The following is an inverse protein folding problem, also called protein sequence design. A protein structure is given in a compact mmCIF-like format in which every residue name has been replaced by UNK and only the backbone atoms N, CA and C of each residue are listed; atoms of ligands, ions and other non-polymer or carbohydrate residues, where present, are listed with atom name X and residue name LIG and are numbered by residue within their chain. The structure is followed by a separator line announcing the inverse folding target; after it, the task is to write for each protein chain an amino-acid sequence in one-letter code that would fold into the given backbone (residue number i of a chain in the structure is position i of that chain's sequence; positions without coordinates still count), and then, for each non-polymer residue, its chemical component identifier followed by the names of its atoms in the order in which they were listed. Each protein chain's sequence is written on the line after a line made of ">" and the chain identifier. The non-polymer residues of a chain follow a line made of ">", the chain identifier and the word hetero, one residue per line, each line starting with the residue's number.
data_IF_211756876395
#
_entry.id   IF_211756876395
#
_cell.length_a   1.000
_cell.length_b   1.000
_cell.length_c   1.000
_cell.angle_alpha   90.00
_cell.angle_beta   90.00
_cell.angle_gamma   90.00
#
_symmetry.space_group_name_H-M   'P 1'
#
loop_
_entity.id
_entity.type
_entity.pdbx_description
1 polymer ?
#
# COMPACT_ATOMS: atom_id res chain seq x y z
N UNK A 1 7.48 -7.10 5.59
CA UNK A 1 6.05 -6.49 4.17
C UNK A 1 5.43 -6.42 5.78
N UNK A 2 4.68 -7.32 6.04
CA UNK A 2 3.41 -7.16 7.34
C UNK A 2 3.79 -5.28 8.02
N UNK A 3 4.71 -5.27 9.04
CA UNK A 3 5.16 -4.69 9.78
C UNK A 3 6.01 -3.32 8.67
N UNK A 4 6.31 -3.13 7.90
CA UNK A 4 6.00 -1.92 6.90
C UNK A 4 4.66 -1.33 6.31
N UNK A 5 3.70 -2.18 6.28
CA UNK A 5 2.65 -1.55 5.75
C UNK A 5 1.59 -1.36 7.17
N UNK A 6 1.98 -1.85 8.40
CA UNK A 6 1.34 -1.32 9.54
C UNK A 6 2.01 0.21 9.87
N UNK A 7 3.66 0.61 9.37
CA UNK A 7 4.39 1.51 9.76
C UNK A 7 3.47 2.64 8.86
N UNK A 8 2.85 1.94 7.56
CA UNK A 8 1.88 3.06 6.52
C UNK A 8 0.94 3.44 6.86
N UNK A 9 0.83 2.44 7.65
CA UNK A 9 -1.04 2.96 7.98
C UNK A 9 -1.18 3.52 9.12
N UNK A 10 -0.43 3.11 10.44
CA UNK A 10 -0.18 4.23 11.64
C UNK A 10 -1.41 3.29 12.50
N UNK A 11 -1.69 2.20 12.38
CA UNK A 11 -2.71 1.54 13.17
C UNK A 11 -2.70 0.14 12.99
N UNK A 12 -3.03 -0.73 13.79
CA UNK A 12 -3.10 -2.41 13.55
C UNK A 12 -4.33 -2.43 12.67
N UNK A 13 -4.44 -2.79 11.32
CA UNK A 13 -5.49 -3.35 10.62
C UNK A 13 -6.32 -4.67 11.26
N UNK A 14 -7.44 -4.74 11.18
CA UNK A 14 -8.72 -5.36 11.46
C UNK A 14 -8.91 -6.15 10.60
N UNK A 15 -9.89 -7.66 10.52
CA UNK A 15 -10.21 -8.43 9.56
C UNK A 15 -11.35 -7.92 9.25
N UNK A 16 -11.68 -8.27 7.51
CA UNK A 16 -12.71 -7.28 6.98
C UNK A 16 -12.58 -5.49 7.10
N UNK A 17 -11.80 -4.90 7.29
CA UNK A 17 -11.54 -3.69 7.11
C UNK A 17 -11.14 -3.10 5.56
N UNK A 18 -11.54 -2.62 5.39
CA UNK A 18 -11.20 -2.01 3.84
C UNK A 18 -9.78 -1.22 4.48
N UNK A 19 -8.48 -2.02 4.07
CA UNK A 19 -7.33 -1.09 5.00
C UNK A 19 -6.30 -1.27 3.59
N UNK A 20 -6.39 0.28 2.88
CA UNK A 20 -5.29 0.85 1.45
C UNK A 20 -4.64 1.83 1.95
N UNK A 21 -3.06 1.70 1.30
CA UNK A 21 -2.70 2.80 1.65
C UNK A 21 -1.43 2.61 0.19
N UNK A 22 -1.02 3.99 -0.02
CA UNK A 22 -0.44 4.36 -0.73
C UNK A 22 1.35 4.39 -0.60
N UNK A 23 2.21 3.75 -1.65
CA UNK A 23 3.27 4.26 -0.71
C UNK A 23 4.14 4.35 -2.17
N UNK A 24 5.32 5.53 -2.75
CA UNK A 24 5.10 6.03 -4.35
C UNK A 24 4.21 5.12 -5.72
N UNK A 25 4.84 4.39 -6.47
CA UNK A 25 3.85 3.51 -7.24
C UNK A 25 3.05 2.85 -6.83
N UNK A 26 2.79 2.67 -6.02
CA UNK A 26 2.17 1.08 -5.05
C UNK A 26 1.76 1.65 -4.69
N UNK A 27 -0.19 0.51 -4.95
CA UNK A 27 -1.06 0.91 -4.00
C UNK A 27 -1.30 -0.94 -2.99
N UNK A 28 -1.19 -0.68 -1.18
CA UNK A 28 -1.31 -1.79 -0.87
C UNK A 28 -2.31 -1.88 -0.15
N UNK A 29 -3.14 -3.22 -0.41
CA UNK A 29 -4.57 -3.61 0.12
C UNK A 29 -4.60 -4.54 1.15
N UNK A 30 -4.61 -4.50 2.18
CA UNK A 30 -4.89 -5.89 3.44
C UNK A 30 -5.88 -6.66 2.70
N UNK A 31 -5.85 -7.95 2.71
CA UNK A 31 -6.59 -8.89 2.06
C UNK A 31 -7.33 -9.63 3.26
N UNK A 32 -5.91 -10.29 4.28
CA UNK A 32 -6.69 -10.76 5.18
C UNK A 32 -6.05 -10.45 7.12
N UNK A 33 -6.37 -10.78 7.75
CA UNK A 33 -5.87 -10.90 9.10
C UNK A 33 -6.25 -11.67 9.94
N UNK A 34 -5.06 -12.44 10.31
CA UNK A 34 -5.39 -13.85 11.17
C UNK A 34 -4.34 -13.51 12.39
N UNK A 35 -4.92 -13.77 13.58
CA UNK A 35 -4.31 -13.47 14.72
C UNK A 35 -3.44 -12.37 15.24
N UNK A 36 -4.05 -10.88 14.79
CA UNK A 36 -3.42 -10.14 14.61
C UNK A 36 -2.44 -9.76 14.07
N UNK A 37 -2.03 -10.79 12.94
CA UNK A 37 -0.88 -10.38 12.37
C UNK A 37 -1.77 -10.63 10.68
N UNK A 38 -1.04 -9.36 9.61
CA UNK A 38 -1.74 -9.63 8.28
C UNK A 38 -1.19 -10.42 7.59
N UNK A 39 -1.67 -11.63 7.04
CA UNK A 39 -1.69 -12.14 6.40
C UNK A 39 -1.47 -12.30 4.86
N UNK A 40 -2.44 -11.67 4.25
CA UNK A 40 -2.35 -10.87 2.83
C UNK A 40 -2.48 -9.83 2.66
N UNK A 41 -1.83 -9.76 1.72
CA UNK A 41 -1.59 -7.94 1.22
C UNK A 41 -1.44 -8.08 -0.28
N UNK A 42 -2.57 -7.64 -1.00
CA UNK A 42 -2.61 -7.14 -2.17
C UNK A 42 -1.78 -6.08 -2.95
N UNK A 43 -0.84 -5.81 -3.95
CA UNK A 43 0.02 -5.03 -4.07
C UNK A 43 -0.39 -4.66 -5.82
N UNK A 44 -0.56 -3.65 -5.82
CA UNK A 44 -0.83 -2.65 -6.99
C UNK A 44 0.14 -1.86 -7.99
N UNK A 45 0.51 -2.00 -8.45
CA UNK A 45 1.15 -0.57 -9.27
C UNK A 45 0.76 -0.02 -10.58
N UNK A 46 0.47 1.11 -9.54
CA UNK A 46 0.17 2.77 -10.15
C UNK A 46 0.91 2.85 -11.06
N UNK A 47 -0.19 3.66 -11.96
CA UNK A 47 0.53 4.10 -13.41
C UNK A 47 1.53 5.40 -12.92
N UNK A 48 2.76 5.47 -12.81
CA UNK A 48 3.65 6.80 -12.35
C UNK A 48 3.24 7.69 -13.48
N UNK A 49 2.65 8.96 -13.04
CA UNK A 49 2.55 10.14 -13.91
C UNK A 49 4.04 10.67 -14.41
N UNK A 50 4.19 10.18 -15.76
CA UNK A 50 5.77 10.57 -16.14
C UNK A 50 5.42 12.43 -15.72
N UNK A 51 5.24 12.92 -15.20
CA UNK A 51 5.42 14.31 -15.27
C UNK A 51 6.51 14.63 -16.74
N UNK A 52 6.18 15.22 -17.66
CA UNK A 52 6.68 15.19 -18.92
C UNK A 52 7.46 16.23 -18.61
N UNK A 53 8.92 16.33 -17.31
CA UNK A 53 9.76 16.72 -18.19
C UNK A 53 10.44 17.13 -19.13
N UNK A 54 10.23 17.29 -20.45
CA UNK A 54 10.62 17.46 -21.72
C UNK A 54 9.96 18.64 -21.99
N UNK A 55 10.60 19.77 -21.44
CA UNK A 55 11.27 21.00 -22.51
C UNK A 55 12.31 20.94 -22.13
N UNK A 56 13.76 20.40 -22.93
CA UNK A 56 14.98 21.05 -23.38
C UNK A 56 15.19 22.49 -23.70
N UNK A 57 16.05 23.38 -23.45
CA UNK A 57 16.88 24.54 -24.50
C UNK A 57 15.59 25.73 -24.25
#
# INVERSE_FOLDING_TARGET
>A
MAGFVISLLGFLPEDGGLNEVEYANLKFTVLTVEERRIDKVKVEILPVEQDSDETED
#
